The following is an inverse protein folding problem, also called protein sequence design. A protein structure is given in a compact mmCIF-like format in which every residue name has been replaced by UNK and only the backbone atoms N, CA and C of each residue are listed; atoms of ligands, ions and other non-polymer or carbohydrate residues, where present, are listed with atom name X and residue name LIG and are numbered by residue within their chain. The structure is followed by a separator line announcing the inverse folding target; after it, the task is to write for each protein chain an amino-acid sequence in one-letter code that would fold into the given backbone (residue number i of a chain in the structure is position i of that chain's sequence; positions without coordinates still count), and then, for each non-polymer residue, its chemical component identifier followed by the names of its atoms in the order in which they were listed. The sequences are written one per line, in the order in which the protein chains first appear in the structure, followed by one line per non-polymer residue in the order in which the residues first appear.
data_IF_331262150028
#
_entry.id   IF_331262150028
#
_cell.length_a   1.000
_cell.length_b   1.000
_cell.length_c   1.000
_cell.angle_alpha   90.00
_cell.angle_beta   90.00
_cell.angle_gamma   90.00
#
_symmetry.space_group_name_H-M   'P 1'
#
loop_
_entity.id
_entity.type
_entity.pdbx_description
1 polymer ?
#
# COMPACT_ATOMS: atom_id res chain seq x y z
N UNK A 1 3.83 -0.30 -0.09
CA UNK A 1 3.25 0.08 0.83
C UNK A 1 2.48 1.37 -0.21
N UNK A 2 1.56 1.33 0.33
CA UNK A 2 0.59 2.57 -0.22
C UNK A 2 0.23 3.52 0.73
N UNK A 3 0.07 4.78 0.62
CA UNK A 3 -0.20 5.92 1.80
C UNK A 3 -0.53 7.38 1.21
N UNK A 4 -0.71 8.22 2.03
CA UNK A 4 -0.93 9.58 1.67
C UNK A 4 0.45 10.66 2.11
N UNK A 5 0.82 11.21 0.71
CA UNK A 5 1.43 12.07 1.08
C UNK A 5 1.47 13.63 1.92
N UNK A 6 0.53 13.47 2.71
CA UNK A 6 -0.35 13.85 3.37
C UNK A 6 -0.02 13.65 4.80
N UNK A 7 -0.67 14.39 6.27
CA UNK A 7 0.08 13.65 7.75
C UNK A 7 -1.90 13.11 8.01
N UNK A 8 -2.54 14.02 7.00
CA UNK A 8 -3.88 13.69 7.06
C UNK A 8 -4.32 14.74 8.86
N UNK A 9 -5.58 14.94 8.68
CA UNK A 9 -5.87 15.85 10.42
C UNK A 9 -5.94 14.92 11.62
N UNK A 10 -6.13 13.71 11.71
CA UNK A 10 -6.14 12.58 12.78
C UNK A 10 -4.80 12.34 13.19
N UNK A 11 -4.25 12.50 14.10
CA UNK A 11 -3.31 11.87 15.04
C UNK A 11 -2.81 10.13 14.58
N UNK A 12 -4.18 9.90 15.28
CA UNK A 12 -4.28 8.48 14.83
C UNK A 12 -3.57 7.35 13.16
N UNK A 13 -3.69 8.45 12.33
CA UNK A 13 -3.00 8.62 10.71
C UNK A 13 -1.87 8.06 11.42
N UNK A 14 -1.23 8.98 11.64
CA UNK A 14 0.86 8.99 11.70
C UNK A 14 1.09 8.15 13.20
N UNK A 15 0.14 7.85 14.17
CA UNK A 15 0.54 6.25 15.02
C UNK A 15 0.14 5.88 14.19
N UNK A 16 -0.79 4.99 13.57
CA UNK A 16 -0.75 3.89 12.88
C UNK A 16 0.49 3.96 11.52
N UNK A 17 0.78 4.54 10.91
CA UNK A 17 2.17 4.80 10.20
C UNK A 17 3.39 4.13 10.56
N UNK A 18 3.34 5.34 11.96
CA UNK A 18 4.39 4.53 12.55
C UNK A 18 4.99 3.74 13.06
N UNK A 19 3.69 2.64 13.60
CA UNK A 19 3.61 1.47 14.36
C UNK A 19 3.77 0.30 13.62
N UNK A 20 3.37 0.54 12.19
CA UNK A 20 3.13 -0.25 10.83
C UNK A 20 4.71 0.01 10.52
N UNK A 21 5.13 0.83 10.40
CA UNK A 21 7.02 0.97 9.65
C UNK A 21 7.81 0.22 11.01
N UNK A 22 7.82 0.30 12.32
CA UNK A 22 8.22 -0.34 13.61
C UNK A 22 8.07 -1.91 13.58
N UNK A 23 6.82 -2.13 13.28
CA UNK A 23 6.61 -3.32 13.17
C UNK A 23 6.93 -4.60 11.97
N UNK A 24 7.02 -4.08 11.27
CA UNK A 24 7.87 -4.07 9.88
C UNK A 24 9.01 -4.90 10.49
N UNK A 25 9.52 -3.96 10.69
CA UNK A 25 11.12 -3.83 11.15
C UNK A 25 11.58 -4.64 11.78
N UNK A 26 10.67 -4.80 12.96
CA UNK A 26 10.88 -5.54 14.29
C UNK A 26 10.49 -7.33 13.55
N UNK A 27 9.80 -7.46 12.68
CA UNK A 27 9.85 -8.72 12.37
C UNK A 27 10.39 -9.07 11.30
N UNK A 28 11.70 -8.47 10.49
CA UNK A 28 12.55 -8.42 9.43
C UNK A 28 11.76 -8.49 8.41
N UNK A 29 10.67 -7.81 7.77
CA UNK A 29 9.59 -7.66 6.73
C UNK A 29 10.58 -6.34 6.03
N UNK A 30 11.10 -6.14 4.94
CA UNK A 30 11.70 -5.45 3.95
C UNK A 30 10.29 -4.16 3.92
N UNK A 31 10.52 -3.37 3.76
CA UNK A 31 9.65 -2.58 3.29
C UNK A 31 9.59 -1.62 2.05
N UNK A 32 9.27 -1.97 0.87
CA UNK A 32 9.00 -0.79 -0.64
C UNK A 32 7.96 -0.14 -0.52
N UNK A 33 8.33 1.23 -0.98
CA UNK A 33 7.15 1.78 -1.19
C UNK A 33 7.51 3.62 -1.75
N UNK A 34 7.04 4.00 -2.25
CA UNK A 34 7.00 5.47 -3.30
C UNK A 34 8.07 6.23 -2.67
N UNK A 35 9.26 6.33 -1.78
CA UNK A 35 10.22 6.83 -1.82
C UNK A 35 10.15 8.40 -1.42
N UNK A 36 9.37 8.93 -0.73
CA UNK A 36 8.88 10.39 -0.26
C UNK A 36 9.21 10.16 0.66
N UNK A 37 9.50 11.54 1.37
CA UNK A 37 9.76 11.88 2.70
C UNK A 37 8.77 12.53 3.40
N UNK A 38 7.60 12.78 2.68
CA UNK A 38 6.26 13.64 3.29
C UNK A 38 4.88 12.81 3.71
N UNK A 39 4.24 13.26 4.72
CA UNK A 39 3.44 12.86 5.33
C UNK A 39 3.53 11.38 6.16
N UNK A 40 2.12 10.81 5.29
CA UNK A 40 2.61 9.53 6.35
C UNK A 40 3.42 8.38 5.43
N UNK A 41 4.21 8.96 4.80
CA UNK A 41 5.50 8.34 3.64
C UNK A 41 6.87 8.17 4.38
N UNK A 42 7.04 9.76 5.07
CA UNK A 42 8.17 9.14 5.77
C UNK A 42 8.02 9.12 7.23
N UNK A 43 6.81 9.31 7.64
CA UNK A 43 6.59 8.72 8.96
C UNK A 43 7.00 6.86 9.42
N UNK A 44 6.37 6.50 8.25
CA UNK A 44 6.52 4.92 8.32
C UNK A 44 7.89 4.37 7.60
N UNK A 45 8.75 5.11 7.26
CA UNK A 45 10.22 4.91 6.12
C UNK A 45 10.87 5.35 7.54
N UNK A 46 10.60 6.23 7.76
CA UNK A 46 11.78 7.06 9.45
C UNK A 46 11.42 5.37 10.81
N UNK A 47 10.33 5.39 10.75
CA UNK A 47 9.83 4.15 12.10
C UNK A 47 10.49 2.86 11.74
N UNK A 48 10.58 2.90 10.05
CA UNK A 48 11.44 1.02 10.12
C UNK A 48 12.22 1.30 10.00
N UNK A 49 13.30 2.73 9.67
CA UNK A 49 15.19 2.63 9.41
C UNK A 49 15.36 3.10 10.91
N UNK A 50 14.51 3.79 12.23
CA UNK A 50 14.49 3.93 13.08
C UNK A 50 15.02 2.96 13.87
N UNK A 51 13.65 1.27 13.68
CA UNK A 51 14.16 0.24 14.35
C UNK A 51 15.41 -0.74 13.56
N UNK A 52 15.75 -0.19 12.77
CA UNK A 52 17.03 -0.97 12.14
C UNK A 52 16.00 -2.04 10.71
N UNK A 53 15.17 -1.30 10.37
CA UNK A 53 14.32 -2.20 9.18
C UNK A 53 15.11 -2.02 7.95
N UNK A 54 14.86 -2.48 6.67
CA UNK A 54 15.49 -2.37 5.12
C UNK A 54 14.05 -1.80 4.94
N UNK A 55 14.66 -0.71 3.86
CA UNK A 55 13.78 0.32 3.46
C UNK A 55 14.11 1.05 1.75
N UNK A 56 13.08 0.36 1.26
CA UNK A 56 13.11 0.44 -0.17
C UNK A 56 12.32 1.73 -1.26
N UNK A 57 12.84 2.52 -1.65
CA UNK A 57 12.21 3.39 -2.39
C UNK A 57 11.53 3.67 -3.45
N UNK A 58 10.81 3.82 -4.78
CA UNK A 58 10.89 3.84 -5.83
C UNK A 58 10.26 5.09 -6.15
N UNK A 59 11.43 6.11 -6.82
CA UNK A 59 10.53 7.52 -7.03
C UNK A 59 10.50 7.95 -8.42
N UNK A 60 9.95 8.75 -8.76
CA UNK A 60 10.16 9.63 -10.23
C UNK A 60 10.90 10.57 -10.45
N UNK A 61 12.35 10.55 -11.58
CA UNK A 61 12.95 12.06 -11.62
C UNK A 61 11.93 13.24 -11.34
N UNK A 62 10.82 13.33 -11.69
CA UNK A 62 10.23 14.09 -11.65
C UNK A 62 10.00 14.47 -9.92
N UNK A 63 9.29 13.52 -9.01
CA UNK A 63 9.58 14.26 -7.95
C UNK A 63 10.82 13.95 -6.97
N UNK A 64 11.57 13.66 -7.43
CA UNK A 64 13.01 13.66 -7.10
C UNK A 64 13.03 15.44 -7.36
N UNK A 65 13.05 16.11 -8.30
CA UNK A 65 12.92 17.46 -8.81
C UNK A 65 12.20 17.85 -7.81
N UNK A 66 11.20 17.76 -7.82
CA UNK A 66 10.35 18.51 -6.39
C UNK A 66 10.60 18.47 -5.17
N UNK A 67 11.75 17.98 -5.00
CA UNK A 67 12.73 17.58 -3.45
C UNK A 67 11.76 16.88 -2.33
N UNK A 68 11.00 16.09 -2.98
CA UNK A 68 10.49 14.83 -2.62
C UNK A 68 10.99 13.85 -1.52
N UNK A 69 12.20 13.39 -2.55
CA UNK A 69 12.66 11.92 -1.99
C UNK A 69 13.46 11.82 -0.73
N UNK A 70 12.88 10.90 -0.25
CA UNK A 70 14.01 10.23 1.13
C UNK A 70 15.45 10.13 1.14
N UNK A 71 16.18 10.65 1.29
CA UNK A 71 17.31 10.33 1.68
C UNK A 71 17.81 9.42 1.96
N UNK A 72 17.62 9.06 3.22
CA UNK A 72 18.02 8.24 4.18
C UNK A 72 17.88 6.66 4.39
N UNK A 73 16.85 6.15 3.03
CA UNK A 73 16.62 5.08 2.71
C UNK A 73 17.84 3.91 2.53
N UNK A 74 17.39 2.52 2.77
CA UNK A 74 18.61 1.57 2.45
C UNK A 74 18.85 1.51 0.97
N UNK A 75 18.16 1.97 -0.03
CA UNK A 75 18.22 1.84 -0.96
C UNK A 75 17.05 2.70 -2.02
N UNK A 76 17.37 4.03 -2.65
CA UNK A 76 16.26 4.95 -3.63
C UNK A 76 16.79 4.52 -5.02
N UNK A 77 15.46 3.62 -5.78
CA UNK A 77 14.99 3.68 -6.87
C UNK A 77 14.76 4.83 -7.60
N UNK A 78 15.33 5.68 -8.62
CA UNK A 78 14.63 6.65 -9.62
C UNK A 78 14.66 6.34 -10.87
N UNK A 79 12.77 6.16 -11.01
CA UNK A 79 12.70 5.63 -12.56
C UNK A 79 11.99 7.21 -13.57
N UNK A 80 11.81 6.75 -14.91
CA UNK A 80 11.60 7.29 -15.39
C UNK A 80 9.88 8.05 -15.35
N UNK A 81 9.34 7.47 -15.10
CA UNK A 81 7.44 7.22 -15.83
C UNK A 81 6.81 6.30 -14.24
N UNK A 82 5.67 7.19 -14.41
CA UNK A 82 4.71 6.88 -12.65
C UNK A 82 4.21 5.50 -13.04
N UNK A 83 4.16 4.77 -14.40
CA UNK A 83 4.03 3.48 -14.79
C UNK A 83 5.14 2.77 -14.17
N UNK A 84 6.19 2.97 -14.43
CA UNK A 84 7.64 2.15 -14.09
C UNK A 84 7.43 2.08 -13.02
N UNK A 85 7.53 3.64 -12.17
CA UNK A 85 7.22 3.40 -10.76
C UNK A 85 6.68 1.78 -9.71
N UNK A 86 4.93 2.46 -10.22
CA UNK A 86 4.29 1.45 -10.02
C UNK A 86 4.12 -0.38 -10.02
N UNK A 87 5.12 -0.28 -11.55
CA UNK A 87 5.37 -1.84 -11.75
C UNK A 87 6.33 -2.35 -10.98
N UNK A 88 7.28 -1.12 -10.66
CA UNK A 88 8.89 -1.63 -10.25
C UNK A 88 8.36 -2.20 -8.62
N UNK A 89 7.42 -0.85 -8.16
CA UNK A 89 7.25 -1.08 -6.42
C UNK A 89 6.10 -2.47 -6.52
N UNK A 90 5.05 -3.30 -7.15
CA UNK A 90 4.81 -3.98 -7.02
C UNK A 90 5.63 -4.95 -7.26
N UNK A 91 6.76 -5.45 -8.24
CA UNK A 91 7.24 -6.54 -8.31
C UNK A 91 8.75 -6.65 -7.32
N UNK A 92 9.27 -5.59 -6.70
CA UNK A 92 9.75 -6.10 -5.67
C UNK A 92 8.58 -6.36 -3.97
N UNK A 93 7.52 -6.50 -4.28
CA UNK A 93 6.67 -6.34 -3.23
C UNK A 93 6.29 -7.80 -3.14
N UNK A 94 5.98 -8.87 -1.97
CA UNK A 94 5.23 -9.97 -2.16
C UNK A 94 3.63 -9.90 -1.26
N UNK A 95 3.35 -8.29 -0.76
CA UNK A 95 2.10 -8.02 -0.37
C UNK A 95 1.99 -6.35 0.00
N UNK A 96 0.78 -6.09 0.10
CA UNK A 96 0.75 -4.64 -0.09
C UNK A 96 -0.38 -4.22 1.02
N UNK A 97 -0.11 -3.46 2.08
CA UNK A 97 -0.71 -2.72 3.00
C UNK A 97 -1.33 -1.41 2.41
N UNK A 98 -2.28 -0.85 2.41
CA UNK A 98 -2.79 0.76 1.86
C UNK A 98 -3.21 1.40 3.50
N UNK A 99 -2.48 2.31 3.68
CA UNK A 99 -2.76 3.35 4.74
C UNK A 99 -3.91 4.50 3.78
N UNK A 100 -4.43 5.07 5.30
CA UNK A 100 -5.26 5.90 4.05
C UNK A 100 -4.24 7.32 3.98
N UNK A 101 -4.81 7.95 2.88
CA UNK A 101 -4.72 8.78 1.77
C UNK A 101 -5.70 8.95 0.43
N UNK A 102 -4.59 10.15 -0.11
CA UNK A 102 -5.49 10.47 -1.22
C UNK A 102 -5.85 9.84 -2.76
N UNK A 103 -6.02 10.32 -3.82
CA UNK A 103 -5.99 10.25 -5.42
C UNK A 103 -4.93 9.18 -6.01
N UNK A 104 -3.67 9.34 -5.46
CA UNK A 104 -1.94 8.43 -5.56
C UNK A 104 -2.46 7.07 -4.77
N UNK A 105 -3.07 7.13 -3.10
CA UNK A 105 -3.21 5.84 -3.35
C UNK A 105 -4.30 4.97 -3.80
N UNK A 106 -5.31 5.78 -3.56
CA UNK A 106 -6.50 5.16 -4.49
C UNK A 106 -6.35 4.44 -6.03
N UNK A 107 -5.25 5.58 -6.64
CA UNK A 107 -4.85 4.86 -8.20
C UNK A 107 -3.66 3.71 -7.99
N UNK A 108 -3.19 3.31 -6.94
CA UNK A 108 -2.06 2.35 -6.67
C UNK A 108 -2.59 1.14 -6.31
N UNK A 109 -3.84 1.64 -5.37
CA UNK A 109 -4.53 0.32 -4.66
C UNK A 109 -5.53 -0.20 -5.96
N UNK A 110 -6.25 0.66 -6.74
CA UNK A 110 -7.31 0.25 -7.48
C UNK A 110 -6.74 -0.49 -9.19
N UNK A 111 -5.19 -0.13 -9.30
CA UNK A 111 -4.72 -0.78 -10.24
C UNK A 111 -3.75 -2.08 -9.51
N UNK A 112 -3.39 -2.28 -8.41
CA UNK A 112 -2.94 -3.71 -7.66
C UNK A 112 -3.89 -4.27 -7.82
N UNK A 113 -5.30 -4.18 -7.42
CA UNK A 113 -6.95 -4.64 -7.42
C UNK A 113 -7.24 -5.56 -9.04
N UNK A 114 -6.76 -4.26 -9.78
CA UNK A 114 -6.88 -4.86 -11.39
C UNK A 114 -6.41 -5.76 -11.34
N UNK A 115 -4.73 -5.68 -11.69
CA UNK A 115 -3.66 -6.78 -12.02
C UNK A 115 -4.62 -8.33 -11.08
N UNK A 116 -4.15 -8.03 -9.80
CA UNK A 116 -4.43 -9.27 -9.30
C UNK A 116 -6.07 -10.32 -9.92
N UNK A 117 -6.85 -9.44 -10.58
CA UNK A 117 -8.08 -9.65 -11.11
C UNK A 117 -7.96 -10.10 -11.81
N UNK A 118 -7.16 -10.04 -13.06
CA UNK A 118 -6.51 -10.27 -14.49
C UNK A 118 -5.30 -11.25 -14.28
N UNK A 119 -4.89 -11.64 -13.19
CA UNK A 119 -4.20 -12.86 -13.19
C UNK A 119 -2.49 -12.24 -13.63
N UNK A 120 -2.72 -10.83 -13.28
CA UNK A 120 -0.92 -10.42 -13.46
C UNK A 120 -0.34 -10.09 -12.52
N UNK A 121 -0.81 -10.33 -11.29
CA UNK A 121 -0.20 -10.22 -10.24
C UNK A 121 -1.01 -11.59 -9.39
N UNK A 122 -0.49 -11.73 -7.65
CA UNK A 122 -1.02 -12.21 -6.67
C UNK A 122 -0.67 -11.72 -5.97
N UNK A 123 -0.70 -10.59 -5.45
CA UNK A 123 -0.67 -9.47 -4.07
C UNK A 123 -1.40 -9.63 -3.27
N UNK A 124 -1.42 -10.38 -2.26
CA UNK A 124 -2.30 -9.91 -1.01
C UNK A 124 -2.50 -8.32 -0.85
N UNK A 125 -3.64 -7.86 -0.92
CA UNK A 125 -4.24 -6.85 -0.45
C UNK A 125 -4.69 -6.50 0.74
N UNK A 126 -4.14 -5.54 1.63
CA UNK A 126 -4.65 -5.05 2.74
C UNK A 126 -5.12 -3.74 2.90
N UNK A 127 -6.49 -3.01 3.43
CA UNK A 127 -6.39 -1.90 3.76
C UNK A 127 -6.16 -1.65 5.65
N UNK A 128 -5.53 -1.00 5.72
CA UNK A 128 -5.37 -0.78 7.14
C UNK A 128 -6.46 0.38 7.79
N UNK A 129 -7.21 -0.10 7.91
CA UNK A 129 -8.66 1.19 8.52
C UNK A 129 -8.75 1.78 9.36
N UNK A 130 -7.84 3.01 9.76
CA UNK A 130 -7.52 3.70 11.20
C UNK A 130 -8.70 4.55 10.84
N UNK A 131 -9.45 4.35 12.14
CA UNK A 131 -10.62 5.56 12.31
C UNK A 131 -12.01 5.30 11.40
N UNK A 132 -12.26 4.63 10.76
CA UNK A 132 -13.50 4.44 9.42
C UNK A 132 -12.97 5.30 8.28
N UNK A 133 -11.95 5.09 7.74
CA UNK A 133 -11.14 6.11 6.77
C UNK A 133 -11.72 5.47 5.43
N UNK A 134 -11.52 3.81 5.37
CA UNK A 134 -12.13 3.46 4.41
C UNK A 134 -13.34 2.80 4.43
N UNK A 135 -13.79 3.16 5.16
CA UNK A 135 -15.39 2.39 5.18
C UNK A 135 -16.36 2.80 3.75
N UNK A 136 -15.67 4.23 3.49
CA UNK A 136 -17.04 4.78 2.28
C UNK A 136 -16.39 3.69 1.15
N UNK A 137 -14.94 3.82 1.00
CA UNK A 137 -14.31 2.61 -0.11
C UNK A 137 -15.09 1.80 -0.41
N UNK A 138 -15.40 1.21 0.91
CA UNK A 138 -15.64 -0.29 1.10
C UNK A 138 -17.07 -0.50 0.74
N UNK A 139 -17.74 0.45 0.92
CA UNK A 139 -19.27 0.73 0.70
C UNK A 139 -19.21 0.66 -0.97
N UNK A 140 -18.39 1.15 -1.46
CA UNK A 140 -18.71 1.68 -3.12
C UNK A 140 -18.07 -0.20 -3.07
N UNK A 141 -16.75 -0.73 -2.95
CA UNK A 141 -16.73 -1.96 -4.03
C UNK A 141 -18.07 -3.08 -3.18
N UNK A 142 -18.82 -2.76 -1.98
CA UNK A 142 -19.64 -3.83 -2.01
C UNK A 142 -20.95 -3.29 -3.04
N UNK A 143 -21.31 -2.24 -3.18
CA UNK A 143 -21.80 -1.84 -4.72
C UNK A 143 -21.79 -1.78 -5.84
N UNK A 144 -20.32 -1.76 -6.36
CA UNK A 144 -19.94 -2.35 -7.42
C UNK A 144 -19.72 -3.67 -7.70
N UNK A 145 -20.33 -4.83 -6.64
CA UNK A 145 -20.27 -5.81 -6.69
C UNK A 145 -22.25 -6.15 -6.91
N UNK A 146 -22.95 -5.53 -5.58
CA UNK A 146 -24.63 -5.64 -6.11
C UNK A 146 -25.15 -5.03 -7.50
N UNK A 147 -24.03 -4.21 -8.14
CA UNK A 147 -24.12 -3.92 -9.43
C UNK A 147 -24.01 -4.63 -10.81
N UNK A 148 -22.86 -5.50 -10.20
CA UNK A 148 -22.55 -6.69 -10.94
C UNK A 148 -21.31 -6.08 -11.57
N UNK A 149 -20.82 -5.48 -11.35
CA UNK A 149 -19.32 -4.80 -11.90
C UNK A 149 -18.63 -5.45 -11.51
N UNK A 150 -18.47 -6.18 -10.54
CA UNK A 150 -17.21 -6.62 -9.76
C UNK A 150 -17.88 -7.89 -9.46
N UNK A 151 -17.05 -8.72 -9.32
CA UNK A 151 -17.84 -10.71 -8.98
C UNK A 151 -17.27 -10.75 -7.67
N UNK A 152 -18.14 -11.70 -7.03
CA UNK A 152 -18.14 -11.78 -5.17
C UNK A 152 -16.52 -12.19 -4.97
N UNK A 153 -16.44 -12.75 -6.16
CA UNK A 153 -15.03 -13.39 -5.86
C UNK A 153 -13.82 -12.32 -5.76
N UNK A 154 -14.05 -11.53 -6.55
CA UNK A 154 -13.18 -11.03 -6.58
C UNK A 154 -12.79 -9.83 -5.52
N UNK A 155 -14.34 -9.40 -4.93
CA UNK A 155 -14.53 -8.78 -3.76
C UNK A 155 -13.33 -9.08 -2.58
N UNK A 156 -13.06 -10.02 -2.46
CA UNK A 156 -11.99 -10.53 -1.78
C UNK A 156 -10.89 -10.64 -2.26
N UNK A 157 -10.28 -9.94 -3.17
CA UNK A 157 -8.85 -10.26 -3.08
C UNK A 157 -8.47 -8.50 -2.06
N UNK A 158 -9.21 -7.87 -1.42
CA UNK A 158 -9.09 -6.65 -0.82
C UNK A 158 -9.87 -7.19 0.40
N UNK A 159 -8.55 -7.28 1.61
CA UNK A 159 -8.80 -7.70 2.98
C UNK A 159 -8.57 -5.86 3.46
N UNK A 160 -9.75 -6.13 5.09
CA UNK A 160 -9.76 -5.13 6.02
C UNK A 160 -9.20 -5.62 7.00
N UNK A 161 -8.17 -4.68 7.79
CA UNK A 161 -7.34 -4.83 9.37
C UNK A 161 -7.78 -3.81 10.04
N UNK A 162 -7.92 -3.70 11.29
CA UNK A 162 -8.37 -2.40 11.71
C UNK A 162 -6.99 -2.18 13.07
N UNK A 163 -6.23 -3.40 12.99
CA UNK A 163 -4.58 -3.35 13.77
C UNK A 163 -3.46 -3.74 12.82
N UNK A 164 -2.00 -3.32 13.14
CA UNK A 164 -0.87 -3.23 12.34
C UNK A 164 -0.79 -4.76 12.82
N UNK A 165 -1.22 -5.60 13.46
CA UNK A 165 -0.96 -7.43 13.88
C UNK A 165 -1.67 -7.41 12.88
N UNK A 166 -3.15 -7.51 12.60
CA UNK A 166 -4.58 -8.18 11.95
C UNK A 166 -3.66 -7.63 10.43
N UNK A 167 -3.49 -6.89 10.28
CA UNK A 167 -2.76 -6.11 8.28
C UNK A 167 -1.59 -7.21 7.91
N UNK A 168 -0.86 -7.52 9.26
CA UNK A 168 0.98 -7.91 8.84
C UNK A 168 0.23 -9.48 8.96
N UNK A 169 -0.60 -9.94 9.81
CA UNK A 169 -1.38 -11.44 9.61
C UNK A 169 -2.19 -11.86 8.06
N UNK A 170 -2.73 -10.42 7.83
CA UNK A 170 -3.64 -11.06 6.48
C UNK A 170 -2.59 -10.44 5.61
N UNK A 171 -2.25 -9.72 5.25
CA UNK A 171 -1.09 -9.33 4.01
C UNK A 171 -0.16 -10.82 3.85
N UNK A 172 0.30 -11.98 4.99
CA UNK A 172 0.83 -12.79 4.41
C UNK A 172 0.31 -14.00 4.57
N UNK A 173 -1.29 -14.15 4.24
CA UNK A 173 -1.88 -14.79 4.03
C UNK A 173 -1.99 -15.06 2.23
N UNK A 174 -2.31 -16.08 1.39
CA UNK A 174 -2.08 -16.57 0.07
C UNK A 174 -3.39 -15.66 -0.15
N UNK A 175 -3.49 -15.51 -1.21
CA UNK A 175 -4.65 -14.65 -2.01
C UNK A 175 -5.59 -16.07 -2.24
N UNK A 176 -7.04 -16.27 -2.21
CA UNK A 176 -7.99 -16.79 -2.37
C UNK A 176 -7.82 -16.95 -3.71
N UNK A 177 -8.23 -18.60 -4.25
CA UNK A 177 -8.46 -19.05 -5.64
C UNK A 177 -9.23 -17.85 -6.45
N UNK A 178 -8.89 -17.17 -7.09
CA UNK A 178 -10.23 -16.73 -8.01
C UNK A 178 -10.03 -16.82 -9.23
N UNK A 179 -11.77 -17.57 -10.27
CA UNK A 179 -11.63 -17.14 -11.12
C UNK A 179 -10.98 -15.82 -11.86
N UNK A 180 -10.17 -15.88 -12.88
CA UNK A 180 -10.04 -14.89 -14.19
C UNK A 180 -11.33 -14.51 -14.17
N UNK A 181 -11.08 -13.23 -14.82
CA UNK A 181 -12.40 -12.12 -15.30
C UNK A 181 -13.11 -12.58 -16.08
N UNK A 182 -12.41 -13.40 -17.10
CA UNK A 182 -12.99 -13.45 -18.36
C UNK A 182 -13.55 -14.91 -18.71
N UNK A 183 -13.17 -15.74 -17.32
CA UNK A 183 -13.57 -17.27 -17.21
C UNK A 183 -14.87 -17.69 -15.91
#
# INVERSE_FOLDING_TARGET
MYCGSSPGRRSEYLDAARDLGHALAVRGIGLVYGGGHVGLMGVFADAALAAGGEVHGVITEHLVAAETAHRGLTTLEVVGTMHERKARMAALSDGVIVLPGGFGTVDEFAEILTWNQLGLTSLPVVLLDVAGFWDPLLAWLDSAVDAGFVKPAHRMLCARALTVDEALALVSEPLPDTPHKWV
#
